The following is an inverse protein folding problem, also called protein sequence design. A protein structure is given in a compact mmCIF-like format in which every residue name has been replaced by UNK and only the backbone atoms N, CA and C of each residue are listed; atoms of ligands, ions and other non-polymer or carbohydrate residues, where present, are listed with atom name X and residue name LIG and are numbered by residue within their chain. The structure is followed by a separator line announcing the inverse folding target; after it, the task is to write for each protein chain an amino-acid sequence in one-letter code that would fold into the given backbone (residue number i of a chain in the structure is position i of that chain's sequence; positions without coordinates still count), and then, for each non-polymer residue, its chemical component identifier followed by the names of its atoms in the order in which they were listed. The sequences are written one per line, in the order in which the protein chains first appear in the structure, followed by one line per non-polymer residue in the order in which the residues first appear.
data_IF_284894226179
#
_entry.id   IF_284894226179
#
_cell.length_a   1.000
_cell.length_b   1.000
_cell.length_c   1.000
_cell.angle_alpha   90.00
_cell.angle_beta   90.00
_cell.angle_gamma   90.00
#
_symmetry.space_group_name_H-M   'P 1'
#
loop_
_entity.id
_entity.type
_entity.pdbx_description
1 polymer ?
#
# COMPACT_ATOMS: atom_id res chain seq x y z
N UNK A 1 22.05 -5.65 -18.49
CA UNK A 1 22.16 -5.06 -16.80
C UNK A 1 20.87 -5.15 -16.44
N UNK A 2 20.63 -5.52 -14.89
CA UNK A 2 19.53 -5.54 -14.35
C UNK A 2 18.79 -4.00 -13.40
N UNK A 3 17.34 -4.52 -13.58
CA UNK A 3 17.04 -2.87 -12.68
C UNK A 3 17.31 -3.06 -11.21
N UNK A 4 18.18 -1.80 -11.03
CA UNK A 4 18.18 -1.10 -10.11
C UNK A 4 17.70 -0.61 -8.73
N UNK A 5 17.08 -1.72 -7.59
CA UNK A 5 15.71 -1.30 -7.26
C UNK A 5 15.98 -0.88 -5.69
N UNK A 6 15.54 0.62 -5.73
CA UNK A 6 15.46 0.74 -3.74
C UNK A 6 14.30 0.07 -3.32
N UNK A 7 14.30 0.18 -1.81
CA UNK A 7 13.12 -0.85 -1.43
C UNK A 7 13.02 0.22 -0.31
N UNK A 8 11.32 1.09 -0.20
CA UNK A 8 11.14 2.30 1.11
C UNK A 8 10.21 1.47 1.75
N UNK A 9 10.37 1.20 3.30
CA UNK A 9 9.18 0.57 4.09
C UNK A 9 9.59 0.92 5.43
N UNK A 10 8.92 1.57 6.20
CA UNK A 10 9.11 1.46 7.28
C UNK A 10 9.05 0.08 8.66
N UNK A 11 8.81 -0.85 8.05
CA UNK A 11 9.21 -1.87 8.68
C UNK A 11 10.18 -2.60 8.18
N UNK A 12 11.18 -3.12 9.06
CA UNK A 12 12.48 -3.48 8.65
C UNK A 12 12.59 -5.48 7.71
N UNK A 13 11.88 -5.64 8.71
CA UNK A 13 11.32 -7.21 8.23
C UNK A 13 11.06 -7.12 6.67
N UNK A 14 9.69 -6.60 6.56
CA UNK A 14 9.43 -5.90 4.69
C UNK A 14 10.55 -6.12 3.96
N UNK A 15 11.43 -4.94 4.01
CA UNK A 15 12.88 -4.59 3.30
C UNK A 15 13.70 -5.86 3.62
N UNK A 16 14.19 -6.65 4.66
CA UNK A 16 15.15 -7.64 4.54
C UNK A 16 14.38 -8.86 3.87
N UNK A 17 13.37 -9.08 3.86
CA UNK A 17 12.03 -10.02 3.23
C UNK A 17 12.43 -9.87 1.57
N UNK A 18 11.89 -8.89 1.14
CA UNK A 18 11.63 -8.42 -0.14
C UNK A 18 13.56 -8.51 -0.85
N UNK A 19 14.59 -7.84 -0.21
CA UNK A 19 15.87 -7.89 -0.68
C UNK A 19 16.49 -9.41 -0.80
N UNK A 20 15.95 -10.32 0.20
CA UNK A 20 16.48 -11.57 -0.04
C UNK A 20 15.92 -12.19 -1.01
N UNK A 21 14.50 -11.99 -1.35
CA UNK A 21 13.59 -12.84 -2.43
C UNK A 21 14.21 -12.34 -3.57
N UNK A 22 14.68 -11.46 -3.76
CA UNK A 22 14.82 -10.71 -5.14
C UNK A 22 16.41 -11.08 -5.43
N UNK A 23 17.07 -11.72 -4.56
CA UNK A 23 18.33 -12.25 -4.52
C UNK A 23 18.31 -13.41 -5.56
N UNK A 24 17.16 -13.79 -5.58
CA UNK A 24 16.83 -15.28 -6.32
C UNK A 24 16.04 -14.83 -7.84
N UNK A 25 16.22 -13.39 -8.24
CA UNK A 25 15.30 -13.13 -9.30
C UNK A 25 16.13 -12.55 -10.32
N UNK A 26 16.54 -13.01 -11.51
CA UNK A 26 17.12 -12.82 -12.49
C UNK A 26 16.90 -11.72 -12.79
N UNK A 27 17.97 -10.21 -13.11
CA UNK A 27 17.46 -9.35 -13.92
C UNK A 27 17.21 -7.99 -12.70
N UNK A 28 16.68 -8.38 -11.31
CA UNK A 28 16.79 -7.49 -10.36
C UNK A 28 17.83 -7.42 -9.55
N UNK A 29 18.25 -5.89 -9.31
CA UNK A 29 19.29 -5.94 -8.35
C UNK A 29 19.19 -5.18 -7.10
N UNK A 30 18.78 -5.56 -5.76
CA UNK A 30 18.29 -4.36 -4.57
C UNK A 30 19.68 -3.62 -4.43
N UNK A 31 19.51 -2.52 -4.13
CA UNK A 31 20.67 -1.24 -4.35
C UNK A 31 20.69 -1.00 -3.25
N UNK A 32 19.61 -0.86 -2.64
CA UNK A 32 19.64 -0.42 -1.03
C UNK A 32 18.00 -0.32 -0.33
N UNK A 33 18.27 -0.41 0.70
CA UNK A 33 16.50 -0.17 1.43
C UNK A 33 17.01 1.43 2.45
N UNK A 34 15.51 1.84 2.88
CA UNK A 34 15.28 2.86 3.45
C UNK A 34 13.95 2.60 4.27
N UNK A 35 13.98 2.88 5.84
CA UNK A 35 13.35 3.11 6.73
C UNK A 35 11.69 4.40 6.89
N UNK A 36 12.14 5.20 6.03
CA UNK A 36 11.89 6.69 6.29
C UNK A 36 12.02 7.60 4.77
N UNK A 37 11.16 8.73 4.69
CA UNK A 37 11.39 9.48 3.55
C UNK A 37 12.70 9.97 3.61
N UNK A 38 13.02 10.83 4.58
CA UNK A 38 14.55 11.03 4.32
C UNK A 38 15.82 10.20 4.34
N UNK A 39 15.47 8.92 4.47
CA UNK A 39 16.58 8.06 4.40
C UNK A 39 16.39 7.76 2.63
N UNK A 40 15.63 7.64 2.64
CA UNK A 40 14.86 7.36 0.94
C UNK A 40 15.51 8.34 0.09
N UNK A 41 14.93 9.27 0.35
CA UNK A 41 16.13 11.14 -0.58
C UNK A 41 17.32 10.89 -0.69
N UNK A 42 18.47 10.38 0.27
CA UNK A 42 19.40 10.27 0.63
C UNK A 42 20.31 9.08 -0.15
N UNK A 43 18.91 8.03 -0.50
CA UNK A 43 19.92 6.60 -0.62
C UNK A 43 19.97 7.06 -2.52
N UNK A 44 18.07 7.53 -2.54
CA UNK A 44 18.06 8.13 -4.04
C UNK A 44 19.13 8.75 -4.77
N UNK A 45 19.54 9.93 -3.87
CA UNK A 45 20.86 10.88 -4.70
C UNK A 45 21.94 10.08 -4.49
N UNK A 46 22.03 9.16 -3.59
CA UNK A 46 23.48 8.68 -3.62
C UNK A 46 23.58 7.37 -4.68
N UNK A 47 22.34 6.46 -4.64
CA UNK A 47 22.67 5.35 -5.72
C UNK A 47 21.98 5.42 -7.21
N UNK A 48 21.37 6.35 -6.97
CA UNK A 48 20.20 6.68 -8.79
C UNK A 48 19.46 5.51 -8.77
N UNK A 49 18.72 4.75 -8.04
CA UNK A 49 17.90 3.46 -8.88
C UNK A 49 17.38 3.66 -9.78
N UNK A 50 16.96 2.54 -10.81
CA UNK A 50 16.42 2.50 -11.62
C UNK A 50 14.47 2.76 -11.19
N UNK A 51 14.30 2.20 -10.26
CA UNK A 51 12.88 2.31 -9.94
C UNK A 51 13.15 2.15 -8.03
N UNK A 52 11.88 2.96 -7.17
CA UNK A 52 12.01 2.88 -5.94
C UNK A 52 10.70 1.77 -5.81
N UNK A 53 10.50 1.38 -5.08
CA UNK A 53 9.64 0.47 -4.19
C UNK A 53 9.22 1.31 -3.31
N UNK A 54 8.24 2.29 -3.07
CA UNK A 54 7.39 2.90 -1.96
C UNK A 54 6.36 2.93 -1.32
N UNK A 55 6.52 2.54 0.05
CA UNK A 55 5.99 2.39 0.62
C UNK A 55 4.79 3.92 1.23
N UNK A 56 3.55 3.61 0.74
CA UNK A 56 2.51 4.79 1.06
C UNK A 56 3.15 5.73 2.66
N UNK A 57 2.43 4.44 3.71
CA UNK A 57 2.56 5.18 4.72
C UNK A 57 4.01 5.32 5.18
N UNK A 58 4.79 6.04 5.40
CA UNK A 58 5.96 6.40 6.13
C UNK A 58 6.16 7.19 7.58
N UNK A 59 6.77 7.40 8.57
CA UNK A 59 6.94 7.47 9.66
C UNK A 59 6.99 9.02 9.62
N UNK A 60 7.96 9.87 9.02
CA UNK A 60 8.08 10.98 8.93
C UNK A 60 7.40 11.59 7.91
N UNK A 61 7.10 11.15 6.90
CA UNK A 61 6.11 11.50 5.42
C UNK A 61 5.82 10.85 5.20
N UNK A 62 4.33 11.08 4.04
CA UNK A 62 3.43 10.22 3.04
C UNK A 62 4.21 9.82 2.08
N UNK A 63 4.30 8.88 1.22
CA UNK A 63 4.94 7.93 0.37
C UNK A 63 4.54 8.93 -1.35
N UNK A 64 3.48 9.74 -1.17
CA UNK A 64 2.80 10.83 -2.16
C UNK A 64 3.83 11.61 -1.94
N UNK A 65 4.57 12.31 -0.59
CA UNK A 65 4.85 13.29 -1.09
C UNK A 65 6.43 13.13 -1.21
N UNK A 66 6.53 12.24 -0.46
CA UNK A 66 8.21 11.68 -1.06
C UNK A 66 8.34 11.51 -2.76
N UNK A 67 7.16 10.73 -3.13
CA UNK A 67 7.37 10.59 -4.54
C UNK A 67 7.25 11.94 -5.24
N UNK A 68 6.66 13.09 -5.12
CA UNK A 68 7.08 14.27 -5.53
C UNK A 68 7.97 15.21 -5.60
N UNK A 69 8.36 14.70 -4.52
CA UNK A 69 10.03 15.08 -4.36
C UNK A 69 11.34 14.54 -5.16
N UNK A 70 10.88 13.24 -5.44
CA UNK A 70 11.81 12.21 -6.25
C UNK A 70 11.61 12.75 -7.70
N UNK A 71 10.09 12.98 -7.81
CA UNK A 71 10.00 13.15 -9.48
C UNK A 71 10.40 14.71 -9.71
N UNK A 72 10.80 15.13 -8.76
CA UNK A 72 11.40 16.78 -9.50
C UNK A 72 12.73 16.82 -9.35
N UNK A 73 13.17 16.02 -8.58
CA UNK A 73 14.73 16.11 -8.09
C UNK A 73 15.29 15.00 -9.63
N UNK A 74 14.73 13.67 -10.00
CA UNK A 74 15.49 12.76 -10.16
C UNK A 74 13.82 12.32 -11.42
N UNK A 75 13.88 13.01 -12.47
CA UNK A 75 12.68 12.83 -13.02
C UNK A 75 12.69 11.15 -13.86
N UNK A 76 13.83 10.65 -14.30
CA UNK A 76 14.30 9.27 -14.78
C UNK A 76 13.99 8.16 -14.14
N UNK A 77 13.56 8.56 -12.20
CA UNK A 77 13.74 7.63 -11.77
C UNK A 77 12.30 7.28 -11.60
N UNK A 78 11.96 6.03 -12.09
CA UNK A 78 10.70 5.29 -12.01
C UNK A 78 10.14 5.10 -10.72
N UNK A 79 8.73 5.51 -9.58
CA UNK A 79 8.10 5.01 -8.61
C UNK A 79 6.99 4.01 -8.63
N UNK A 80 7.16 3.71 -7.71
CA UNK A 80 5.93 2.43 -7.41
C UNK A 80 5.70 2.15 -5.87
N UNK A 81 4.21 2.92 -5.94
CA UNK A 81 3.76 3.14 -4.10
C UNK A 81 3.37 1.41 -4.11
N UNK A 82 3.84 0.93 -3.02
CA UNK A 82 3.72 -0.68 -2.45
C UNK A 82 3.20 -0.33 -1.33
N UNK A 83 1.92 -0.72 -1.15
CA UNK A 83 1.22 -0.70 0.54
C UNK A 83 0.32 -1.88 0.89
N UNK A 84 0.32 -1.66 1.63
CA UNK A 84 -0.60 -2.82 2.73
C UNK A 84 -2.13 -2.50 2.15
N UNK A 85 -2.58 -1.48 2.13
CA UNK A 85 -3.50 -0.88 1.45
C UNK A 85 -3.61 1.03 1.33
N UNK A 86 -4.50 0.96 0.67
CA UNK A 86 -4.95 2.39 0.18
C UNK A 86 -6.39 2.50 0.10
N UNK A 87 -6.83 3.79 0.98
CA UNK A 87 -7.64 4.52 0.26
C UNK A 87 -8.70 4.57 -1.46
N UNK A 88 -9.43 5.23 -1.58
CA UNK A 88 -9.61 5.60 -2.98
C UNK A 88 -8.92 7.10 -3.21
N UNK A 89 -9.00 7.96 -1.92
CA UNK A 89 -8.29 9.56 -1.84
C UNK A 89 -6.57 9.38 -2.37
N UNK A 90 -6.40 8.31 -1.30
CA UNK A 90 -4.77 7.87 -1.72
C UNK A 90 -4.49 7.38 -3.07
N UNK A 91 -5.09 6.27 -3.61
CA UNK A 91 -4.63 5.91 -4.68
C UNK A 91 -4.87 7.34 -5.68
N UNK A 92 -5.75 8.07 -5.72
CA UNK A 92 -6.14 9.10 -6.68
C UNK A 92 -5.02 10.12 -6.38
N UNK A 93 -4.42 10.30 -5.29
CA UNK A 93 -3.32 11.18 -4.79
C UNK A 93 -2.37 10.90 -5.48
N UNK A 94 -1.83 9.71 -5.03
CA UNK A 94 -0.63 8.61 -6.07
C UNK A 94 -1.29 8.79 -7.12
N UNK A 95 -1.97 8.24 -8.09
CA UNK A 95 -1.97 8.39 -9.74
C UNK A 95 -1.65 9.97 -10.16
N UNK A 96 -2.21 10.79 -9.54
CA UNK A 96 -1.63 12.40 -10.18
C UNK A 96 -0.53 12.66 -9.36
N UNK A 97 0.42 12.14 -8.94
CA UNK A 97 1.65 12.65 -8.23
C UNK A 97 3.03 12.26 -8.92
N UNK A 98 2.73 11.43 -10.14
CA UNK A 98 3.30 11.09 -11.12
C UNK A 98 4.21 9.70 -10.83
N UNK A 99 3.39 8.84 -10.43
CA UNK A 99 4.10 7.56 -9.82
C UNK A 99 3.99 6.52 -10.73
N UNK A 100 4.87 6.02 -11.51
CA UNK A 100 4.63 4.79 -12.66
C UNK A 100 3.72 3.39 -12.26
N UNK A 101 3.70 3.20 -11.08
CA UNK A 101 2.50 2.31 -10.49
C UNK A 101 2.14 2.58 -9.04
N UNK A 102 0.75 1.72 -8.66
CA UNK A 102 0.32 1.43 -7.43
C UNK A 102 -0.27 0.22 -7.34
N UNK A 103 0.76 -0.31 -6.23
CA UNK A 103 0.38 -1.81 -5.82
C UNK A 103 -0.25 -2.61 -4.65
N UNK A 104 -0.32 -2.94 -4.39
CA UNK A 104 -1.00 -4.04 -3.09
C UNK A 104 0.36 -4.90 -2.43
N UNK A 105 0.97 -5.20 -1.47
CA UNK A 105 1.55 -5.81 -0.55
C UNK A 105 1.08 -7.33 -0.17
N UNK A 106 -0.08 -7.35 -0.80
CA UNK A 106 -1.02 -8.61 -0.74
C UNK A 106 -0.82 -9.36 -2.13
N UNK A 107 -0.46 -8.89 -3.44
CA UNK A 107 -0.45 -9.68 -4.46
C UNK A 107 0.85 -10.62 -4.68
N UNK A 108 0.67 -11.71 -5.26
CA UNK A 108 1.53 -12.52 -5.71
C UNK A 108 3.17 -12.21 -5.65
N UNK A 109 3.78 -12.73 -5.17
CA UNK A 109 5.32 -12.20 -5.65
C UNK A 109 5.80 -12.15 -7.46
N UNK A 110 5.43 -12.98 -7.97
CA UNK A 110 5.49 -13.47 -9.82
C UNK A 110 5.00 -12.37 -10.08
N UNK A 111 3.74 -11.53 -9.52
CA UNK A 111 3.10 -10.67 -10.46
C UNK A 111 3.59 -9.21 -10.05
N UNK A 112 4.34 -9.11 -8.43
CA UNK A 112 5.52 -8.13 -8.30
C UNK A 112 6.48 -8.00 -9.20
N UNK A 113 7.13 -9.05 -9.32
CA UNK A 113 8.23 -9.32 -10.36
C UNK A 113 7.45 -9.01 -12.21
N UNK A 114 6.62 -9.02 -12.42
CA UNK A 114 6.35 -8.47 -13.53
C UNK A 114 5.84 -6.85 -13.55
N UNK A 115 5.20 -6.48 -12.80
CA UNK A 115 5.08 -4.98 -12.40
C UNK A 115 6.22 -4.53 -12.38
N UNK A 116 7.26 -4.58 -11.49
CA UNK A 116 8.48 -4.08 -11.34
C UNK A 116 8.79 -4.01 -12.80
N UNK A 117 9.29 -5.46 -13.94
CA UNK A 117 9.39 -4.85 -15.31
C UNK A 117 9.15 -4.59 -16.07
N UNK A 118 7.46 -4.31 -15.75
CA UNK A 118 6.59 -3.73 -16.51
C UNK A 118 7.02 -2.05 -17.03
N UNK A 119 7.04 -1.44 -15.36
CA UNK A 119 7.68 0.07 -15.07
C UNK A 119 8.80 0.03 -15.88
N UNK A 120 9.82 -0.42 -15.34
CA UNK A 120 11.51 -0.70 -16.12
C UNK A 120 11.07 -0.30 -17.56
N UNK A 121 10.01 -0.63 -18.60
CA UNK A 121 9.86 -0.61 -20.15
C UNK A 121 9.15 0.63 -20.06
N UNK A 122 8.96 1.51 -19.10
CA UNK A 122 8.18 2.97 -18.90
C UNK A 122 6.81 2.86 -19.06
N UNK A 123 5.82 1.27 -18.85
CA UNK A 123 4.65 1.06 -18.71
C UNK A 123 3.90 1.81 -17.11
N UNK A 124 2.83 2.29 -16.99
CA UNK A 124 2.60 2.36 -15.68
C UNK A 124 1.74 1.06 -15.93
N UNK A 125 1.43 1.07 -13.92
CA UNK A 125 0.97 -0.39 -13.60
C UNK A 125 0.25 0.25 -12.49
N UNK A 126 -0.93 0.12 -12.50
CA UNK A 126 -1.91 -0.44 -11.28
C UNK A 126 -2.41 -1.34 -11.04
N UNK A 127 -2.55 -2.11 -9.57
CA UNK A 127 -3.31 -3.57 -9.12
C UNK A 127 -4.75 -3.28 -9.89
N UNK A 128 -5.62 -4.47 -10.53
CA UNK A 128 -6.60 -4.59 -10.55
C UNK A 128 -7.97 -4.00 -9.63
N UNK A 129 -7.27 -4.83 -7.99
CA UNK A 129 -8.28 -4.13 -7.16
C UNK A 129 -8.03 -2.80 -6.59
N UNK A 130 -7.59 -1.78 -6.95
CA UNK A 130 -7.53 -0.25 -7.09
C UNK A 130 -7.82 0.51 -8.35
N UNK A 131 -8.32 -0.19 -9.18
CA UNK A 131 -8.50 0.68 -10.15
C UNK A 131 -10.14 0.86 -10.18
N UNK A 132 -11.00 0.20 -9.43
CA UNK A 132 -12.34 0.63 -8.61
C UNK A 132 -11.92 1.94 -7.88
N UNK A 133 -11.32 2.17 -7.67
CA UNK A 133 -10.88 3.41 -6.59
C UNK A 133 -10.71 4.55 -7.51
N UNK A 134 -9.94 4.44 -8.64
CA UNK A 134 -10.33 5.66 -9.33
C UNK A 134 -10.91 6.31 -10.21
N UNK A 135 -12.55 5.21 -10.70
CA UNK A 135 -13.26 5.61 -11.51
C UNK A 135 -14.33 6.18 -10.75
N UNK A 136 -14.22 6.53 -9.13
CA UNK A 136 -15.19 6.99 -9.00
C UNK A 136 -15.12 8.50 -8.20
N UNK A 137 -16.27 9.24 -9.16
CA UNK A 137 -16.04 11.06 -9.05
C UNK A 137 -15.52 11.36 -7.75
N UNK A 138 -14.66 12.27 -7.72
CA UNK A 138 -14.81 13.22 -6.24
C UNK A 138 -15.82 14.00 -6.08
N UNK A 139 -17.10 13.62 -4.72
CA UNK A 139 -18.15 14.49 -4.27
C UNK A 139 -18.91 13.83 -4.30
N UNK A 140 -18.80 12.40 -4.49
CA UNK A 140 -20.17 11.55 -3.42
C UNK A 140 -19.79 11.48 -2.08
N UNK A 141 -20.86 12.46 -1.59
CA UNK A 141 -20.91 12.61 -0.16
C UNK A 141 -21.85 10.99 0.10
N UNK A 142 -21.39 10.04 -0.03
CA UNK A 142 -22.27 8.93 0.54
C UNK A 142 -20.86 8.14 0.45
N UNK A 143 -20.76 7.63 2.16
CA UNK A 143 -20.01 6.41 2.64
C UNK A 143 -19.44 5.32 1.65
N UNK A 144 -17.95 6.22 1.45
CA UNK A 144 -16.89 5.04 0.83
C UNK A 144 -17.35 3.40 0.81
N UNK A 145 -17.48 2.61 -0.44
CA UNK A 145 -17.84 1.36 0.03
C UNK A 145 -16.76 0.41 0.92
N UNK A 146 -16.46 -0.10 2.30
CA UNK A 146 -15.78 -1.20 2.54
C UNK A 146 -15.52 -2.43 1.51
N UNK A 147 -14.20 -2.68 1.30
CA UNK A 147 -13.38 -3.82 0.55
C UNK A 147 -14.18 -4.51 0.87
N UNK A 148 -13.85 -6.01 0.28
CA UNK A 148 -14.15 -7.40 0.77
C UNK A 148 -13.69 -7.67 1.79
N UNK A 149 -12.31 -7.21 2.36
CA UNK A 149 -11.37 -7.57 3.26
C UNK A 149 -11.87 -6.83 4.65
N UNK A 150 -12.42 -5.33 4.08
CA UNK A 150 -12.75 -4.76 5.37
C UNK A 150 -14.11 -5.23 5.72
N UNK A 151 -15.02 -5.53 4.98
CA UNK A 151 -16.09 -6.25 5.04
C UNK A 151 -15.95 -7.67 5.99
N UNK A 152 -15.24 -8.77 5.57
CA UNK A 152 -14.77 -9.21 6.69
C UNK A 152 -13.82 -9.40 7.73
N UNK A 153 -13.33 -8.18 7.69
CA UNK A 153 -12.82 -7.34 9.42
C UNK A 153 -13.96 -7.12 10.00
N UNK A 154 -15.09 -6.09 9.44
CA UNK A 154 -16.21 -5.91 10.11
C UNK A 154 -17.07 -7.10 10.83
N UNK A 155 -17.26 -7.87 9.86
CA UNK A 155 -17.70 -9.55 10.07
C UNK A 155 -17.34 -9.69 11.15
N UNK A 156 -16.25 -10.06 11.71
CA UNK A 156 -15.15 -11.04 12.48
C UNK A 156 -15.44 -10.10 13.65
N UNK A 157 -15.09 -8.60 13.33
CA UNK A 157 -15.60 -7.66 14.50
C UNK A 157 -16.70 -7.99 15.37
N UNK A 158 -17.85 -7.74 14.42
CA UNK A 158 -19.15 -8.34 14.97
C UNK A 158 -19.29 -9.44 15.74
N UNK A 159 -18.44 -10.20 15.28
CA UNK A 159 -18.47 -11.59 16.39
C UNK A 159 -17.48 -11.34 17.44
N UNK A 160 -17.26 -10.48 18.03
CA UNK A 160 -16.59 -9.99 19.14
C UNK A 160 -14.90 -10.67 18.94
N UNK A 161 -14.33 -10.61 17.81
CA UNK A 161 -12.59 -11.43 17.66
C UNK A 161 -11.64 -10.23 18.37
N UNK A 162 -10.81 -10.71 18.39
CA UNK A 162 -9.98 -10.23 19.15
C UNK A 162 -8.74 -9.67 18.07
N UNK A 163 -7.77 -8.32 18.68
CA UNK A 163 -6.77 -8.45 17.33
C UNK A 163 -5.87 -9.47 16.89
N UNK A 164 -5.72 -10.22 18.23
CA UNK A 164 -5.00 -11.54 17.72
C UNK A 164 -6.04 -12.86 17.00
N UNK A 165 -6.75 -12.73 17.26
CA UNK A 165 -7.86 -13.59 16.90
C UNK A 165 -8.55 -13.84 15.10
N UNK A 166 -8.17 -12.12 15.09
CA UNK A 166 -8.78 -11.96 13.49
C UNK A 166 -6.98 -11.84 12.82
N UNK A 167 -5.97 -11.60 12.97
CA UNK A 167 -4.49 -11.97 12.97
C UNK A 167 -4.65 -13.91 12.82
N UNK A 168 -5.00 -14.93 13.15
CA UNK A 168 -4.96 -15.95 13.33
C UNK A 168 -5.87 -16.22 11.99
N UNK A 169 -7.29 -15.77 12.03
CA UNK A 169 -8.46 -15.94 11.13
C UNK A 169 -7.90 -15.99 9.78
N UNK A 170 -7.39 -14.67 9.14
CA UNK A 170 -7.13 -13.94 8.58
C UNK A 170 -5.92 -14.58 7.97
N UNK A 171 -5.41 -14.90 8.44
CA UNK A 171 -3.43 -15.36 8.05
C UNK A 171 -2.98 -14.22 7.75
N UNK A 172 -3.23 -12.86 8.59
CA UNK A 172 -2.42 -11.63 8.38
C UNK A 172 -1.63 -11.41 9.68
N UNK A 173 -0.70 -10.36 9.88
CA UNK A 173 0.28 -10.21 11.06
C UNK A 173 -0.82 -9.66 11.72
N UNK A 174 -0.85 -9.03 13.05
CA UNK A 174 -1.61 -7.87 13.90
C UNK A 174 -1.00 -6.39 13.76
N UNK A 175 -0.42 -6.02 13.04
CA UNK A 175 -0.01 -5.00 12.54
C UNK A 175 -1.08 -4.76 11.31
N UNK A 176 -0.81 -5.74 10.56
CA UNK A 176 -1.95 -5.57 9.22
C UNK A 176 -3.56 -4.96 9.69
N UNK A 177 -3.91 -5.84 10.90
CA UNK A 177 -4.71 -6.40 11.29
C UNK A 177 -5.21 -5.13 11.86
N UNK A 178 -4.29 -3.48 11.99
CA UNK A 178 -4.46 -2.69 13.17
C UNK A 178 -4.69 -2.19 12.05
N UNK A 179 -3.89 -1.81 11.16
CA UNK A 179 -4.16 -0.75 9.58
C UNK A 179 -5.86 -1.04 9.02
N UNK A 180 -6.10 -2.42 8.99
CA UNK A 180 -7.50 -2.34 8.50
C UNK A 180 -8.50 -2.11 8.94
N UNK A 181 -8.50 -2.58 10.87
CA UNK A 181 -9.41 -1.53 11.80
C UNK A 181 -9.43 -0.05 11.79
N UNK A 182 -8.16 0.24 11.77
CA UNK A 182 -8.11 1.35 11.34
C UNK A 182 -8.51 2.58 9.90
N UNK A 183 -8.31 1.73 8.63
CA UNK A 183 -9.41 2.18 7.70
C UNK A 183 -10.70 2.03 7.75
N UNK A 184 -11.41 0.65 8.32
CA UNK A 184 -12.35 0.72 8.36
C UNK A 184 -13.00 1.94 9.34
N UNK A 185 -12.58 1.67 10.52
CA UNK A 185 -13.18 3.52 11.55
C UNK A 185 -13.20 4.33 10.86
N UNK A 186 -12.37 4.71 10.16
CA UNK A 186 -12.07 6.16 9.40
C UNK A 186 -13.01 5.86 8.49
N UNK A 187 -13.51 4.62 7.13
CA UNK A 187 -14.65 4.58 6.09
C UNK A 187 -16.15 4.79 6.98
N UNK A 188 -16.09 4.25 7.64
CA UNK A 188 -17.43 3.95 8.68
C UNK A 188 -17.60 5.37 9.64
N UNK A 189 -16.70 6.48 9.73
CA UNK A 189 -17.16 7.47 10.76
C UNK A 189 -17.30 7.08 12.14
N UNK A 190 -16.24 6.08 12.54
CA UNK A 190 -16.55 5.53 13.82
C UNK A 190 -15.60 6.02 14.59
N UNK A 191 -15.45 6.08 15.87
CA UNK A 191 -14.60 5.98 16.71
C UNK A 191 -14.17 5.33 17.34
N UNK A 192 -14.50 4.15 17.72
CA UNK A 192 -14.01 2.80 18.11
C UNK A 192 -14.50 1.44 17.26
N UNK A 193 -14.45 0.55 17.74
CA UNK A 193 -14.77 -0.71 17.58
C UNK A 193 -16.27 -1.34 17.56
N UNK A 194 -16.82 -0.48 18.96
CA UNK A 194 -18.07 -1.21 19.13
C UNK A 194 -19.34 -0.21 18.27
N UNK A 195 -18.25 1.23 17.55
CA UNK A 195 -19.19 2.11 16.70
C UNK A 195 -19.24 1.76 15.46
N UNK A 196 -18.33 0.81 15.04
CA UNK A 196 -18.20 0.34 13.41
C UNK A 196 -19.09 -0.89 13.52
N UNK A 197 -19.00 -1.67 14.05
CA UNK A 197 -20.29 -2.69 14.55
C UNK A 197 -21.46 -2.16 14.25
N UNK A 198 -21.71 -0.87 15.57
CA UNK A 198 -23.06 -0.69 15.19
C UNK A 198 -23.42 -0.11 14.02
N UNK A 199 -22.58 0.62 12.96
CA UNK A 199 -22.51 1.47 12.22
C UNK A 199 -22.67 0.28 11.05
N UNK A 200 -22.16 -0.78 10.72
CA UNK A 200 -22.44 -1.72 9.93
C UNK A 200 -23.31 -2.31 9.53
N UNK A 201 -24.33 -2.61 11.34
CA UNK A 201 -25.70 -3.01 11.40
C UNK A 201 -26.82 -2.16 10.25
N UNK A 202 -26.20 -1.01 11.05
CA UNK A 202 -26.84 0.84 10.36
C UNK A 202 -26.87 0.93 8.92
N UNK A 203 -25.73 0.45 8.40
CA UNK A 203 -26.08 0.57 6.87
C UNK A 203 -26.14 -0.53 6.29
N UNK A 204 -26.67 -1.68 6.99
CA UNK A 204 -27.03 -3.05 6.53
C UNK A 204 -25.71 -4.27 5.73
N UNK A 205 -24.80 -4.02 6.17
CA UNK A 205 -23.37 -4.20 5.69
C UNK A 205 -23.36 -5.69 6.73
N UNK A 206 -24.20 -5.52 7.39
CA UNK A 206 -24.33 -6.91 8.55
C UNK A 206 -24.94 -7.53 8.60
N UNK A 207 -25.75 -9.31 8.59
CA UNK A 207 -26.65 -9.59 8.41
C UNK A 207 -27.17 -9.46 10.39
N UNK A 208 -28.68 -9.07 10.06
CA UNK A 208 -29.23 -9.29 11.48
C UNK A 208 -29.23 -10.79 12.06
#
# INVERSE_FOLDING_TARGET
MGIRLLIVDDHPVVCEGFSQMFEYVDGIDVVGTAVNGREAMARIDMLVPDIVLLDLHLPDDSGVTVARRVRARHPDVRIVIFTAGADASEVRQAAVSGVDGVLLKTMPVGELIRAIRTVADGREVIDQDLVGSLTEPDGATGTVPLSDRELEVLSLLANGMSNKDLAAALFISRATVKTHIENLLRKLEASDRAAAVAEGFRRGLLPV
#
